data_IF_279968476727
#
_entry.id   IF_279968476727
#
_cell.length_a   1.000
_cell.length_b   1.000
_cell.length_c   1.000
_cell.angle_alpha   90.00
_cell.angle_beta   90.00
_cell.angle_gamma   90.00
#
_symmetry.space_group_name_H-M   'P 1'
#
loop_
_entity.id
_entity.type
_entity.pdbx_description
1 polymer ?
#
# COMPACT_ATOMS: atom_id res chain seq x y z
N UNK A 1 -47.11 -20.67 50.17
CA UNK A 1 -46.63 -20.63 49.15
C UNK A 1 -45.39 -19.39 48.68
N UNK A 2 -44.40 -19.64 48.82
CA UNK A 2 -42.92 -18.91 48.80
C UNK A 2 -42.44 -18.08 47.17
N UNK A 3 -42.82 -17.40 46.86
CA UNK A 3 -42.48 -17.38 45.26
C UNK A 3 -40.42 -16.89 45.77
N UNK A 4 -39.85 -17.47 45.07
CA UNK A 4 -38.08 -17.04 44.95
C UNK A 4 -37.64 -16.81 43.69
N UNK A 5 -37.74 -15.47 43.66
CA UNK A 5 -37.21 -14.36 42.28
C UNK A 5 -35.90 -14.35 42.01
N UNK A 6 -35.23 -15.45 41.21
CA UNK A 6 -33.97 -15.43 40.59
C UNK A 6 -34.02 -14.21 39.88
N UNK A 7 -32.88 -13.65 40.59
CA UNK A 7 -31.97 -12.44 39.79
C UNK A 7 -30.84 -12.86 38.75
N UNK A 8 -31.46 -13.04 37.42
CA UNK A 8 -29.78 -13.56 36.28
C UNK A 8 -29.29 -12.32 36.39
N UNK A 9 -27.95 -11.76 36.74
CA UNK A 9 -27.19 -10.90 36.68
C UNK A 9 -26.06 -11.48 35.21
N UNK A 10 -26.60 -10.76 34.05
CA UNK A 10 -26.31 -10.83 32.82
C UNK A 10 -24.63 -10.26 32.83
N UNK A 11 -23.63 -11.11 32.80
CA UNK A 11 -22.61 -10.46 32.46
C UNK A 11 -22.18 -9.78 31.43
N UNK A 12 -21.92 -8.72 31.37
CA UNK A 12 -22.06 -8.45 29.82
C UNK A 12 -20.29 -8.54 29.72
N UNK A 13 -19.55 -9.23 29.43
CA UNK A 13 -18.19 -8.96 29.02
C UNK A 13 -18.11 -8.30 27.96
N UNK A 14 -17.46 -6.85 27.65
CA UNK A 14 -17.12 -6.38 27.10
C UNK A 14 -15.83 -6.37 26.16
N UNK A 15 -15.49 -7.17 25.28
CA UNK A 15 -14.43 -7.51 24.96
C UNK A 15 -13.56 -6.34 24.61
N UNK A 16 -12.55 -5.42 25.67
CA UNK A 16 -12.36 -4.43 25.39
C UNK A 16 -11.22 -4.74 23.81
N UNK A 17 -11.54 -4.11 22.34
CA UNK A 17 -10.36 -4.21 21.71
C UNK A 17 -9.02 -3.77 21.85
N UNK A 18 -8.06 -4.41 21.46
CA UNK A 18 -6.85 -3.88 21.91
C UNK A 18 -6.69 -2.81 21.37
N UNK A 19 -6.27 -1.86 22.12
CA UNK A 19 -5.73 -0.79 21.47
C UNK A 19 -4.35 -1.37 20.81
N UNK A 20 -4.30 -1.38 18.75
CA UNK A 20 -3.28 -1.30 17.70
C UNK A 20 -2.66 -0.46 18.09
N UNK A 21 -1.36 -0.70 18.71
CA UNK A 21 -0.37 -0.09 19.26
C UNK A 21 0.21 1.33 18.13
N UNK A 22 0.09 2.35 17.70
CA UNK A 22 0.58 3.50 16.62
C UNK A 22 2.27 3.03 16.08
N UNK A 23 2.11 2.28 14.61
CA UNK A 23 3.71 2.07 14.38
C UNK A 23 4.74 3.32 14.64
N UNK A 24 5.88 3.06 15.14
CA UNK A 24 6.82 4.12 15.69
C UNK A 24 7.23 4.96 14.85
N UNK A 25 7.07 4.72 13.28
CA UNK A 25 7.39 5.65 11.81
C UNK A 25 5.98 6.85 11.79
N UNK A 26 4.46 6.34 11.90
CA UNK A 26 3.79 6.99 12.01
C UNK A 26 3.65 7.86 13.53
N UNK A 27 3.61 7.58 14.10
CA UNK A 27 3.98 8.18 15.66
C UNK A 27 4.82 9.62 15.73
N UNK A 28 6.33 8.89 14.89
CA UNK A 28 7.25 10.29 14.46
C UNK A 28 6.80 11.21 13.79
N UNK A 29 5.66 11.10 13.09
CA UNK A 29 4.97 12.18 11.98
C UNK A 29 3.97 12.33 12.69
N UNK A 30 3.81 12.26 14.29
CA UNK A 30 2.00 12.68 14.53
C UNK A 30 0.97 12.16 13.81
N UNK A 31 0.96 11.07 12.81
CA UNK A 31 0.06 10.03 12.36
C UNK A 31 -0.27 9.16 13.41
N UNK A 32 -1.32 9.32 14.12
CA UNK A 32 -2.03 8.66 15.28
C UNK A 32 -3.90 8.37 14.84
N UNK A 33 -4.66 8.73 14.03
CA UNK A 33 -5.40 8.34 13.58
C UNK A 33 -5.25 7.26 12.66
N UNK A 34 -5.79 6.04 13.17
CA UNK A 34 -5.75 4.63 12.04
C UNK A 34 -7.11 4.95 11.11
N UNK A 35 -6.77 4.65 10.26
CA UNK A 35 -7.73 4.73 8.87
C UNK A 35 -8.21 3.10 8.43
N UNK A 36 -7.32 2.54 8.39
CA UNK A 36 -7.66 0.93 8.67
C UNK A 36 -6.53 0.01 9.45
N UNK A 37 -7.10 -1.06 9.93
CA UNK A 37 -6.18 -1.90 10.49
C UNK A 37 -6.49 -3.46 9.69
N UNK A 38 -5.92 -3.89 8.64
CA UNK A 38 -6.54 -5.22 7.80
C UNK A 38 -5.37 -5.98 7.98
N UNK A 39 -6.08 -7.20 7.91
CA UNK A 39 -5.35 -8.80 7.73
C UNK A 39 -5.81 -9.57 6.26
N UNK A 40 -5.19 -9.41 5.63
CA UNK A 40 -5.80 -9.37 3.91
C UNK A 40 -6.18 -11.03 3.74
N UNK A 41 -6.94 -11.35 2.91
CA UNK A 41 -7.19 -13.16 2.78
C UNK A 41 -7.84 -13.28 1.26
N UNK A 42 -7.64 -14.19 0.99
CA UNK A 42 -7.81 -14.46 -0.58
C UNK A 42 -9.36 -14.15 -0.49
N UNK A 43 -10.09 -14.50 0.50
CA UNK A 43 -11.88 -14.39 0.26
C UNK A 43 -12.17 -13.12 0.36
N UNK A 44 -11.40 -11.69 0.37
CA UNK A 44 -11.84 -10.48 0.34
C UNK A 44 -10.93 -9.97 -1.05
N UNK A 45 -11.01 -10.81 -2.11
CA UNK A 45 -10.30 -10.33 -3.20
C UNK A 45 -11.90 -10.50 -3.86
N UNK A 46 -12.05 -9.64 -4.57
CA UNK A 46 -13.31 -9.69 -5.35
C UNK A 46 -13.09 -10.00 -7.46
N UNK A 47 -13.86 -12.24 -6.96
CA UNK A 47 -14.07 -12.83 -7.76
C UNK A 47 -14.17 -11.87 -9.58
N UNK A 48 -14.84 -11.15 -9.47
CA UNK A 48 -15.14 -10.59 -10.94
C UNK A 48 -14.48 -8.83 -11.32
N UNK A 49 -13.70 -8.58 -10.21
CA UNK A 49 -13.28 -7.48 -10.22
C UNK A 49 -14.32 -6.18 -9.53
N UNK A 50 -15.21 -6.64 -9.01
CA UNK A 50 -16.67 -5.66 -8.51
C UNK A 50 -17.08 -6.22 -7.60
N UNK A 51 -18.04 -5.25 -7.03
CA UNK A 51 -19.05 -5.47 -5.68
C UNK A 51 -17.76 -4.95 -4.44
N UNK A 52 -18.33 -5.24 -3.30
CA UNK A 52 -17.99 -4.49 -1.96
C UNK A 52 -17.03 -5.90 -1.33
N UNK A 53 -15.29 -5.69 -2.07
CA UNK A 53 -14.31 -6.28 -1.37
C UNK A 53 -13.17 -5.34 -1.24
N UNK A 54 -12.37 -5.55 -0.51
CA UNK A 54 -11.12 -4.96 -0.07
C UNK A 54 -10.48 -4.82 -0.96
N UNK A 55 -10.36 -5.92 -1.99
CA UNK A 55 -9.14 -6.21 -2.73
C UNK A 55 -10.04 -6.52 -4.04
N UNK A 56 -8.70 -5.96 -5.12
CA UNK A 56 -9.39 -6.49 -6.30
C UNK A 56 -7.89 -7.08 -7.37
N UNK A 57 -8.29 -8.41 -8.33
CA UNK A 57 -7.08 -8.77 -8.70
C UNK A 57 -6.38 -8.05 -9.81
N UNK A 58 -5.42 -7.86 -10.11
CA UNK A 58 -4.64 -6.73 -10.85
C UNK A 58 -4.79 -5.46 -10.87
N UNK A 59 -4.13 -4.95 -11.93
CA UNK A 59 -3.77 -3.14 -12.23
C UNK A 59 -5.29 -2.73 -13.31
N UNK A 60 -5.58 -1.73 -13.05
CA UNK A 60 -6.92 -1.15 -14.03
C UNK A 60 -6.75 -1.07 -15.59
N UNK A 61 -5.27 -1.24 -16.11
CA UNK A 61 -4.58 -1.41 -17.35
C UNK A 61 -4.13 -2.44 -17.34
N UNK A 62 -4.29 -3.43 -16.83
CA UNK A 62 -3.40 -5.08 -17.19
C UNK A 62 -4.73 -6.18 -16.97
N UNK A 63 -4.60 -7.09 -18.11
CA UNK A 63 -5.65 -7.99 -17.59
C UNK A 63 -5.41 -8.78 -15.98
N UNK A 64 -6.30 -9.07 -15.64
CA UNK A 64 -6.48 -9.03 -14.47
C UNK A 64 -5.98 -10.77 -14.09
N UNK A 65 -4.99 -10.97 -12.82
CA UNK A 65 -4.49 -12.20 -12.84
C UNK A 65 -5.43 -13.39 -12.27
N UNK A 66 -5.15 -14.47 -12.56
CA UNK A 66 -6.25 -15.36 -12.45
C UNK A 66 -6.29 -15.98 -10.74
N UNK A 67 -7.70 -16.09 -10.14
CA UNK A 67 -7.75 -15.99 -8.33
C UNK A 67 -6.87 -17.38 -7.82
N UNK A 68 -6.40 -18.19 -8.84
CA UNK A 68 -5.75 -19.70 -8.20
C UNK A 68 -4.21 -18.98 -7.64
N UNK A 69 -4.28 -17.90 -8.23
CA UNK A 69 -2.80 -17.16 -7.47
C UNK A 69 -2.66 -16.71 -6.24
N UNK A 70 -3.76 -16.93 -6.04
CA UNK A 70 -3.78 -16.51 -4.47
C UNK A 70 -5.03 -17.38 -3.61
N UNK A 71 -3.77 -17.52 -2.11
CA UNK A 71 -4.55 -18.11 -0.97
C UNK A 71 -4.48 -17.59 0.05
N UNK A 72 -5.52 -18.04 0.82
CA UNK A 72 -5.05 -17.29 2.35
C UNK A 72 -4.14 -18.70 3.48
N UNK A 73 -3.16 -18.70 3.68
CA UNK A 73 -2.20 -19.56 4.46
C UNK A 73 -2.00 -18.97 5.76
N UNK A 74 -2.46 -19.50 6.89
CA UNK A 74 -2.40 -19.21 8.48
C UNK A 74 -2.84 -18.16 8.85
N UNK A 75 -3.85 -17.57 8.00
CA UNK A 75 -4.79 -16.20 7.91
C UNK A 75 -4.51 -15.35 7.52
N UNK A 76 -3.16 -15.06 6.79
CA UNK A 76 -2.70 -14.41 5.72
C UNK A 76 -2.95 -14.54 4.08
N UNK A 77 -3.00 -13.31 3.56
CA UNK A 77 -2.80 -13.65 2.15
C UNK A 77 -1.52 -14.02 1.40
N UNK A 78 -1.91 -14.91 0.50
CA UNK A 78 -0.42 -15.50 -0.42
C UNK A 78 -0.77 -15.45 -1.38
N UNK A 79 0.07 -14.03 -1.93
CA UNK A 79 0.13 -14.01 -3.71
C UNK A 79 1.45 -15.19 -3.98
N UNK A 80 1.28 -15.80 -5.28
CA UNK A 80 1.87 -17.09 -6.10
C UNK A 80 2.66 -15.82 -7.07
N UNK A 81 3.64 -16.25 -7.39
CA UNK A 81 4.58 -15.67 -9.12
C UNK A 81 3.82 -15.28 -10.16
N UNK A 82 3.53 -14.14 -10.51
CA UNK A 82 2.52 -13.01 -11.57
C UNK A 82 1.01 -12.79 -10.86
N UNK A 83 1.06 -13.03 -8.98
CA UNK A 83 -0.21 -12.23 -8.52
C UNK A 83 0.42 -10.87 -8.76
N UNK A 84 -0.72 -9.77 -9.00
CA UNK A 84 -0.89 -8.70 -8.68
C UNK A 84 -2.53 -8.52 -7.95
N UNK A 85 -2.25 -6.90 -7.46
CA UNK A 85 -3.72 -6.90 -6.41
C UNK A 85 -3.31 -5.34 -6.37
N UNK A 86 -4.98 -4.89 -6.22
CA UNK A 86 -5.06 -3.49 -6.01
C UNK A 86 -6.45 -3.31 -4.49
N UNK A 87 -6.21 -2.41 -3.88
CA UNK A 87 -6.52 -2.00 -3.05
C UNK A 87 -8.47 -1.55 -3.51
N UNK A 88 -8.29 -0.76 -4.78
CA UNK A 88 -9.51 0.49 -5.09
C UNK A 88 -9.78 -0.45 -6.34
N UNK A 89 -11.17 -0.21 -6.25
CA UNK A 89 -12.08 -0.74 -7.84
C UNK A 89 -11.54 0.46 -8.79
N UNK A 90 -12.12 0.22 -9.87
CA UNK A 90 -12.00 1.28 -11.14
C UNK A 90 -12.93 2.56 -10.81
N UNK A 91 -13.94 2.40 -10.23
CA UNK A 91 -14.88 3.51 -9.28
C UNK A 91 -14.63 3.47 -7.87
N UNK A 92 -13.70 4.24 -8.17
CA UNK A 92 -13.11 4.67 -6.33
C UNK A 92 -14.06 5.08 -5.35
N UNK A 93 -15.16 5.23 -5.56
CA UNK A 93 -16.33 5.65 -4.73
C UNK A 93 -17.16 4.66 -4.20
N UNK A 94 -16.74 3.37 -4.33
CA UNK A 94 -17.11 1.67 -4.02
C UNK A 94 -15.66 1.58 -3.61
N UNK A 95 -14.79 1.85 -3.16
CA UNK A 95 -13.54 1.55 -2.49
C UNK A 95 -13.95 1.09 -1.26
N UNK A 96 -13.57 0.16 -0.85
CA UNK A 96 -13.94 -0.17 0.51
C UNK A 96 -12.85 -0.06 1.62
N UNK A 97 -11.42 -0.05 1.15
CA UNK A 97 -10.52 0.46 2.08
C UNK A 97 -10.31 2.17 1.70
N UNK A 98 -10.35 3.05 2.49
CA UNK A 98 -10.08 4.18 1.93
C UNK A 98 -9.24 4.51 1.47
N UNK A 99 -9.25 5.64 0.57
CA UNK A 99 -7.55 5.84 -0.12
C UNK A 99 -7.23 6.73 1.17
N UNK A 100 -5.62 6.97 0.65
CA UNK A 100 -4.66 7.48 1.28
C UNK A 100 -4.61 9.49 0.77
N UNK A 101 -5.14 9.98 1.45
CA UNK A 101 -5.85 11.66 1.06
C UNK A 101 -4.22 11.99 1.18
N UNK A 102 -3.22 12.90 -0.34
CA UNK A 102 -2.20 13.25 -0.25
C UNK A 102 -1.98 15.09 0.79
N UNK A 103 -3.27 15.07 0.79
CA UNK A 103 -3.68 16.32 1.30
C UNK A 103 -3.70 16.54 2.52
N UNK A 104 -3.81 15.37 3.36
CA UNK A 104 -3.90 15.45 4.38
C UNK A 104 -2.22 14.82 4.86
N UNK A 105 -1.58 13.92 4.27
CA UNK A 105 -1.03 13.25 4.48
C UNK A 105 -1.20 11.77 5.17
N UNK A 106 0.30 11.03 5.23
CA UNK A 106 -0.59 9.73 5.77
C UNK A 106 0.76 8.86 6.02
N UNK A 107 0.80 7.65 6.74
CA UNK A 107 1.59 6.57 6.75
C UNK A 107 0.93 5.49 6.30
N UNK A 108 1.73 4.94 5.47
CA UNK A 108 0.58 3.08 5.42
C UNK A 108 2.16 2.48 5.76
N UNK A 109 2.11 0.87 6.13
CA UNK A 109 2.51 -0.44 6.08
C UNK A 109 2.14 -1.95 5.99
N UNK A 110 3.23 -2.43 5.51
CA UNK A 110 2.84 -3.87 5.17
C UNK A 110 4.02 -4.87 5.76
N UNK A 111 2.94 -6.04 6.37
CA UNK A 111 3.81 -7.11 6.76
C UNK A 111 3.78 -7.94 6.01
N UNK A 112 4.96 -8.16 5.45
CA UNK A 112 5.71 -9.38 4.25
C UNK A 112 6.26 -9.94 4.57
N UNK A 113 6.17 -11.06 4.01
CA UNK A 113 7.24 -11.95 4.11
C UNK A 113 7.33 -12.96 2.92
N UNK A 114 8.91 -13.53 2.33
CA UNK A 114 8.67 -14.09 0.92
C UNK A 114 9.29 -15.45 1.35
N UNK A 115 8.61 -16.49 0.49
CA UNK A 115 9.45 -17.82 0.64
C UNK A 115 10.53 -18.14 0.10
N UNK A 116 11.43 -17.39 -0.30
CA UNK A 116 12.37 -17.35 -0.54
C UNK A 116 13.25 -16.12 -0.55
N UNK A 117 14.51 -15.80 -0.65
CA UNK A 117 15.28 -14.46 -0.81
C UNK A 117 15.59 -14.36 -1.57
N UNK A 118 15.61 -15.34 -2.98
CA UNK A 118 15.83 -15.15 -3.89
C UNK A 118 16.22 -13.94 -4.75
N UNK A 119 17.80 -13.18 -5.51
CA UNK A 119 18.04 -12.12 -6.19
C UNK A 119 16.93 -11.45 -6.86
N UNK A 120 16.31 -12.62 -8.06
CA UNK A 120 15.84 -12.32 -9.51
C UNK A 120 14.19 -12.01 -8.96
N UNK A 121 13.35 -11.95 -7.76
CA UNK A 121 12.55 -11.80 -7.27
C UNK A 121 11.91 -10.30 -7.01
N UNK A 122 10.94 -9.51 -7.71
CA UNK A 122 10.76 -8.86 -7.59
C UNK A 122 8.98 -8.63 -6.81
N UNK A 123 9.17 -9.00 -5.26
CA UNK A 123 7.48 -8.49 -4.85
C UNK A 123 7.94 -6.64 -5.00
N UNK A 124 6.68 -6.47 -4.42
CA UNK A 124 6.63 -5.20 -4.41
C UNK A 124 5.60 -4.30 -3.85
N UNK A 125 5.56 -4.23 -3.17
CA UNK A 125 4.89 -3.42 -1.87
C UNK A 125 4.36 -1.11 -2.36
N UNK A 126 3.32 -1.08 -3.17
CA UNK A 126 3.45 -0.14 -3.53
C UNK A 126 2.10 1.36 -3.94
N UNK A 127 2.35 2.34 -4.31
CA UNK A 127 1.06 3.27 -4.17
C UNK A 127 1.23 3.65 -5.68
N UNK A 128 -0.36 4.05 -6.24
CA UNK A 128 -0.57 4.49 -7.30
C UNK A 128 -1.96 5.59 -6.69
N UNK A 129 -1.98 6.68 -7.95
CA UNK A 129 -2.58 7.67 -7.03
C UNK A 129 -4.06 7.28 -8.03
N UNK A 130 -5.68 7.74 -7.66
CA UNK A 130 -6.29 7.24 -7.97
C UNK A 130 -7.10 7.92 -9.32
N UNK A 131 -6.44 8.92 -9.41
CA UNK A 131 -6.82 10.02 -10.64
C UNK A 131 -5.78 9.78 -11.57
N UNK A 132 -5.06 8.98 -11.90
CA UNK A 132 -4.46 8.48 -13.18
C UNK A 132 -4.52 6.90 -12.97
N UNK A 133 -6.29 7.12 -13.63
CA UNK A 133 -7.52 6.07 -14.04
C UNK A 133 -7.23 6.20 -15.49
N UNK A 134 -6.88 6.29 -16.13
CA UNK A 134 -6.95 6.51 -17.91
C UNK A 134 -8.28 7.39 -17.96
N UNK A 135 -8.62 8.22 -17.11
CA UNK A 135 -10.27 9.13 -17.30
C UNK A 135 -9.38 10.70 -17.49
N UNK A 136 -8.20 10.93 -17.43
CA UNK A 136 -7.53 12.25 -17.25
C UNK A 136 -8.18 12.58 -16.03
N UNK A 137 -8.26 12.32 -15.04
CA UNK A 137 -8.36 12.95 -13.74
C UNK A 137 -7.36 13.14 -12.98
N UNK A 138 -6.16 12.81 -13.30
CA UNK A 138 -5.03 13.78 -13.05
C UNK A 138 -4.49 15.03 -14.07
N UNK A 139 -5.08 15.24 -14.75
CA UNK A 139 -4.95 16.63 -15.17
C UNK A 139 -5.88 18.08 -14.01
N UNK A 140 -4.62 18.95 -14.39
CA UNK A 140 -5.08 19.97 -13.42
C UNK A 140 -4.73 21.34 -14.33
N UNK A 141 -5.49 22.26 -14.22
CA UNK A 141 -5.36 23.46 -14.62
C UNK A 141 -4.57 24.28 -14.34
N UNK A 142 -3.84 24.57 -14.73
CA UNK A 142 -3.83 25.13 -16.57
C UNK A 142 -3.35 24.00 -17.67
N UNK A 143 -3.05 22.99 -17.34
CA UNK A 143 -2.29 22.23 -18.10
C UNK A 143 -3.39 22.15 -19.61
N UNK A 144 -2.49 21.72 -20.30
CA UNK A 144 -3.19 21.80 -21.82
C UNK A 144 -3.78 20.48 -21.74
N UNK A 145 -4.91 20.22 -22.95
CA UNK A 145 -5.78 18.82 -22.61
C UNK A 145 -5.05 17.78 -23.00
N UNK A 146 -4.98 16.55 -21.85
CA UNK A 146 -4.53 15.28 -21.86
C UNK A 146 -3.10 15.43 -21.32
N UNK A 147 -2.83 16.49 -20.71
CA UNK A 147 -1.36 16.24 -19.72
C UNK A 147 -2.08 15.80 -18.55
N UNK A 148 -1.10 15.40 -18.04
CA UNK A 148 -1.45 14.23 -16.63
C UNK A 148 -0.04 14.42 -16.06
N UNK A 149 -0.35 14.56 -14.53
CA UNK A 149 1.07 14.50 -13.76
C UNK A 149 0.15 13.47 -12.31
N UNK A 150 1.34 12.62 -12.06
CA UNK A 150 0.97 11.64 -10.92
C UNK A 150 2.29 11.58 -10.53
N UNK A 151 2.42 10.80 -9.61
CA UNK A 151 3.38 10.25 -8.57
C UNK A 151 2.97 8.49 -8.32
N UNK A 152 3.89 8.37 -8.57
CA UNK A 152 3.97 6.58 -8.02
C UNK A 152 4.84 6.58 -6.81
N UNK A 153 4.51 5.60 -5.98
CA UNK A 153 5.09 5.61 -4.40
C UNK A 153 5.45 4.24 -4.32
N UNK A 154 6.71 3.85 -4.80
CA UNK A 154 7.04 2.41 -4.30
C UNK A 154 7.76 2.42 -2.56
N UNK A 155 6.98 1.74 -2.19
CA UNK A 155 7.67 1.68 -0.48
C UNK A 155 8.39 0.58 -0.31
N UNK A 156 8.76 -0.89 -0.90
CA UNK A 156 9.60 -1.68 -1.46
C UNK A 156 9.14 -2.00 -2.88
N UNK A 157 10.87 -2.74 -3.75
CA UNK A 157 10.87 -3.39 -4.25
C UNK A 157 11.80 -4.46 -4.42
N UNK A 158 11.57 -5.39 -4.53
CA UNK A 158 12.84 -6.39 -4.29
C UNK A 158 13.45 -6.81 -5.82
N UNK A 159 14.62 -7.38 -5.77
CA UNK A 159 15.30 -7.56 -6.96
C UNK A 159 16.47 -6.50 -7.15
N UNK A 160 16.39 -5.10 -6.51
CA UNK A 160 17.51 -3.95 -7.12
C UNK A 160 18.77 -4.34 -5.97
N UNK A 161 18.99 -4.69 -5.14
CA UNK A 161 19.87 -4.76 -4.04
C UNK A 161 19.51 -5.61 -3.03
N UNK A 162 20.14 -5.49 -1.86
CA UNK A 162 20.42 -6.59 -0.87
C UNK A 162 19.11 -5.53 0.74
N UNK A 163 19.34 -4.04 0.55
CA UNK A 163 18.21 -3.68 1.46
C UNK A 163 16.65 -3.57 1.12
N UNK A 164 16.53 -2.48 1.49
CA UNK A 164 14.71 -1.68 0.63
C UNK A 164 15.05 -0.88 -0.34
N UNK A 165 14.61 -0.98 -1.25
CA UNK A 165 14.07 -0.80 -2.72
C UNK A 165 13.01 0.31 -2.15
N UNK A 166 13.44 1.66 -2.40
CA UNK A 166 12.17 2.54 -2.31
C UNK A 166 11.78 3.47 -3.16
N UNK A 167 11.45 3.57 -4.00
CA UNK A 167 11.21 4.19 -5.18
C UNK A 167 10.43 5.55 -5.13
N UNK A 168 10.44 6.59 -5.43
CA UNK A 168 8.89 7.67 -5.89
C UNK A 168 9.45 7.86 -7.53
N UNK A 169 8.45 7.74 -8.48
CA UNK A 169 8.52 8.47 -9.58
C UNK A 169 7.56 9.89 -9.78
N UNK A 170 8.01 10.78 -10.41
CA UNK A 170 7.16 11.65 -10.38
C UNK A 170 7.16 11.57 -12.04
N UNK A 171 5.66 11.72 -12.80
CA UNK A 171 5.88 11.96 -14.04
C UNK A 171 5.11 12.73 -14.72
N UNK A 172 5.02 13.48 -15.48
CA UNK A 172 3.76 14.34 -16.12
C UNK A 172 4.20 14.45 -17.71
N UNK A 173 3.00 14.65 -18.80
CA UNK A 173 3.16 15.03 -20.00
C UNK A 173 2.03 14.43 -20.58
N UNK A 174 2.09 13.84 -21.70
CA UNK A 174 1.03 13.65 -22.53
C UNK A 174 1.47 11.89 -22.84
N UNK A 175 0.49 11.48 -22.77
CA UNK A 175 1.21 9.83 -22.65
C UNK A 175 1.81 9.34 -24.04
N UNK A 176 0.87 9.97 -25.13
CA UNK A 176 1.68 9.57 -26.87
C UNK A 176 2.86 10.14 -26.52
N UNK A 177 2.69 11.17 -25.87
CA UNK A 177 4.44 11.77 -26.26
C UNK A 177 5.59 11.73 -24.88
N UNK A 178 5.14 10.53 -24.62
CA UNK A 178 6.12 10.14 -23.07
C UNK A 178 5.58 10.94 -22.23
N UNK A 179 6.01 10.48 -21.17
CA UNK A 179 6.37 11.08 -19.60
C UNK A 179 7.64 11.81 -19.56
N UNK A 180 7.91 13.10 -18.87
CA UNK A 180 8.92 13.29 -18.47
C UNK A 180 8.97 12.93 -17.08
N UNK A 181 9.81 12.03 -16.90
CA UNK A 181 9.82 11.13 -15.71
C UNK A 181 11.10 11.42 -14.57
N UNK A 182 10.56 11.68 -13.67
CA UNK A 182 11.90 11.54 -12.36
C UNK A 182 11.97 10.69 -11.34
N UNK A 183 12.90 10.20 -11.12
CA UNK A 183 12.98 9.06 -9.65
C UNK A 183 14.15 9.63 -8.57
N UNK A 184 14.37 9.27 -7.15
CA UNK A 184 14.59 9.71 -6.52
C UNK A 184 16.12 8.38 -6.38
N UNK A 185 17.23 9.22 -6.75
CA UNK A 185 18.60 8.56 -6.72
C UNK A 185 18.64 7.69 -5.20
N UNK A 186 19.87 7.29 -5.67
CA UNK A 186 19.93 5.94 -4.06
C UNK A 186 18.88 5.45 -3.19
N UNK A 187 18.37 4.98 -3.74
CA UNK A 187 17.11 4.07 -3.85
C UNK A 187 16.74 2.45 -2.92
N UNK A 188 17.90 2.57 -3.12
CA UNK A 188 18.38 1.35 -2.22
C UNK A 188 19.30 1.60 -1.11
N UNK A 189 18.82 0.97 0.53
CA UNK A 189 18.85 1.35 1.17
C UNK A 189 19.99 0.45 1.81
N UNK A 190 21.08 0.88 2.84
CA UNK A 190 22.81 0.48 2.64
C UNK A 190 22.73 -0.61 3.84
N UNK A 191 21.55 -0.80 4.57
CA UNK A 191 21.07 -2.46 5.41
C UNK A 191 20.26 -3.35 4.64
N UNK A 192 21.04 -4.46 4.62
CA UNK A 192 20.19 -6.19 4.05
C UNK A 192 19.59 -6.05 4.23
N UNK A 193 18.10 -6.70 3.72
CA UNK A 193 17.21 -7.37 4.57
C UNK A 193 16.89 -8.90 3.84
N UNK A 194 16.90 -9.66 4.83
CA UNK A 194 16.30 -11.11 4.44
C UNK A 194 14.68 -11.40 4.71
N UNK A 195 14.30 -11.35 3.07
CA UNK A 195 13.00 -11.18 2.91
C UNK A 195 12.11 -12.63 3.03
N UNK A 196 12.95 -13.55 3.45
CA UNK A 196 12.28 -14.85 3.61
C UNK A 196 11.53 -14.77 5.39
N UNK A 197 12.18 -13.74 5.85
CA UNK A 197 11.85 -13.36 7.07
C UNK A 197 10.82 -11.91 6.93
N UNK A 198 9.64 -11.94 8.30
CA UNK A 198 8.74 -11.60 8.02
C UNK A 198 9.84 -9.74 8.40
N UNK A 199 9.76 -8.76 7.55
CA UNK A 199 9.37 -7.50 7.37
C UNK A 199 8.21 -7.01 7.84
N UNK A 200 7.88 -5.52 8.33
CA UNK A 200 7.22 -4.52 7.88
C UNK A 200 7.86 -3.35 7.34
N UNK A 201 6.96 -3.50 5.81
CA UNK A 201 8.01 -2.29 5.21
C UNK A 201 6.59 -0.83 5.30
N UNK A 202 7.28 0.38 5.22
CA UNK A 202 6.38 1.28 5.66
C UNK A 202 6.54 2.57 4.73
N UNK A 203 5.96 3.72 4.24
CA UNK A 203 5.58 4.59 3.61
C UNK A 203 4.92 5.83 4.21
N UNK A 204 5.56 6.88 4.36
CA UNK A 204 4.91 8.25 4.73
C UNK A 204 4.81 9.49 3.71
N UNK A 205 4.08 10.37 3.26
CA UNK A 205 4.13 11.31 2.71
C UNK A 205 3.69 12.43 3.52
N UNK A 206 4.35 13.50 3.55
CA UNK A 206 4.17 14.70 4.62
C UNK A 206 4.06 15.93 3.55
N UNK A 207 2.49 16.71 3.41
CA UNK A 207 2.15 17.34 2.39
C UNK A 207 2.95 19.01 2.53
N UNK A 208 3.09 19.04 4.12
CA UNK A 208 3.52 20.16 4.65
C UNK A 208 4.90 20.49 4.30
N UNK A 209 6.00 19.55 4.54
CA UNK A 209 7.19 19.02 3.97
C UNK A 209 7.22 18.47 2.51
N UNK A 210 6.68 17.97 1.58
CA UNK A 210 7.06 17.66 0.21
C UNK A 210 7.72 16.87 0.58
N UNK A 211 7.71 15.71 1.37
CA UNK A 211 8.57 14.76 1.92
C UNK A 211 7.85 13.30 1.36
N UNK A 212 8.43 12.67 0.86
CA UNK A 212 8.55 11.07 1.23
C UNK A 212 9.30 10.25 2.08
N UNK A 213 9.09 8.92 2.76
CA UNK A 213 9.94 8.63 3.96
C UNK A 213 9.84 6.99 4.01
N UNK A 214 10.50 6.32 3.74
CA UNK A 214 10.98 4.75 3.52
C UNK A 214 11.15 3.90 4.99
N UNK A 215 10.53 3.53 5.53
CA UNK A 215 10.96 2.36 7.04
C UNK A 215 10.74 1.20 6.83
N UNK A 216 11.53 0.72 7.12
CA UNK A 216 11.73 -1.52 7.32
C UNK A 216 11.42 -1.37 9.22
N UNK A 217 10.57 -2.22 9.66
CA UNK A 217 10.27 -2.66 10.79
C UNK A 217 10.28 -1.37 12.09
N UNK A 218 9.40 -0.41 11.65
CA UNK A 218 9.62 0.69 11.91
C UNK A 218 10.49 1.82 12.14
N UNK A 219 12.10 1.76 11.34
CA UNK A 219 13.19 2.71 11.26
C UNK A 219 13.08 3.22 10.24
N UNK A 220 12.94 4.53 10.29
CA UNK A 220 13.30 5.32 8.91
C UNK A 220 14.94 5.00 8.22
N UNK A 221 14.48 4.55 7.43
CA UNK A 221 15.91 4.15 6.35
C UNK A 221 15.98 4.67 4.67
N UNK A 222 15.22 5.77 4.45
CA UNK A 222 15.49 6.83 3.69
C UNK A 222 14.56 8.17 3.17
N UNK A 223 14.48 9.14 3.02
CA UNK A 223 13.65 10.02 2.31
C UNK A 223 14.00 10.64 1.26
N UNK A 224 12.99 11.24 0.53
CA UNK A 224 13.34 12.04 -0.48
C UNK A 224 12.06 13.05 -0.82
N UNK A 225 12.90 14.28 -1.14
CA UNK A 225 11.37 15.50 -1.32
C UNK A 225 11.73 16.06 -2.85
N UNK A 226 11.48 17.44 -3.14
CA UNK A 226 11.39 17.85 -4.67
C UNK A 226 12.99 18.04 -4.68
N UNK A 227 13.16 17.92 -6.27
CA UNK A 227 12.35 17.36 -7.38
C UNK A 227 11.33 16.36 -7.43
N UNK A 228 11.94 15.22 -7.03
CA UNK A 228 11.66 13.60 -6.69
C UNK A 228 10.25 13.49 -6.63
N UNK A 229 9.97 14.10 -5.47
CA UNK A 229 8.09 14.26 -4.59
C UNK A 229 7.50 15.59 -5.69
N UNK A 230 6.33 15.26 -6.20
CA UNK A 230 6.37 16.38 -6.81
C UNK A 230 4.92 17.07 -5.91
N UNK A 231 4.55 18.62 -6.33
CA UNK A 231 3.90 18.88 -5.32
C UNK A 231 2.29 18.37 -5.91
N UNK A 232 2.51 17.89 -6.73
CA UNK A 232 1.04 17.51 -7.26
C UNK A 232 0.18 16.14 -6.28
N UNK A 233 1.13 15.65 -5.75
CA UNK A 233 1.16 14.66 -4.79
C UNK A 233 0.07 15.24 -3.66
N UNK A 234 0.24 16.13 -3.15
CA UNK A 234 -0.77 16.88 -2.41
C UNK A 234 -2.24 16.89 -2.43
N UNK A 235 -2.50 16.69 -4.09
CA UNK A 235 -4.03 16.98 -4.55
C UNK A 235 -4.78 15.36 -4.80
N UNK A 236 -3.48 14.15 -4.86
CA UNK A 236 -3.89 13.24 -5.00
C UNK A 236 -4.47 11.92 -3.96
N UNK A 237 -4.79 11.19 -4.49
CA UNK A 237 -5.58 10.16 -3.49
C UNK A 237 -4.96 8.69 -3.70
N UNK A 238 -4.13 8.29 -3.24
CA UNK A 238 -3.77 7.25 -3.49
C UNK A 238 -4.34 5.64 -2.71
N UNK A 239 -3.89 4.59 -3.61
CA UNK A 239 -4.63 3.12 -3.70
C UNK A 239 -3.24 2.38 -3.44
N UNK A 240 -3.53 0.95 -3.04
CA UNK A 240 -2.17 -0.02 -2.58
C UNK A 240 -2.49 -0.69 -3.75
N UNK A 241 -0.88 -1.30 -4.47
CA UNK A 241 -0.92 -2.72 -4.78
C UNK A 241 0.32 -3.24 -4.27
N UNK A 242 -0.08 -4.68 -4.64
CA UNK A 242 0.49 -5.79 -4.34
C UNK A 242 1.15 -6.92 -5.25
N UNK A 243 2.36 -6.78 -5.19
CA UNK A 243 3.32 -7.63 -6.60
C UNK A 243 4.31 -8.26 -6.34
N UNK A 244 3.60 -9.53 -6.81
CA UNK A 244 4.44 -10.88 -6.78
C UNK A 244 5.00 -11.08 -8.24
N UNK A 245 6.19 -10.47 -8.60
CA UNK A 245 6.55 -10.52 -9.92
C UNK A 245 7.98 -10.81 -10.07
N UNK A 246 8.94 -10.82 -11.09
CA UNK A 246 10.42 -11.44 -11.14
C UNK A 246 11.04 -10.66 -12.18
N UNK A 247 11.73 -10.18 -12.21
CA UNK A 247 12.98 -9.23 -12.89
C UNK A 247 13.23 -10.19 -14.30
N UNK A 248 13.27 -11.53 -14.50
CA UNK A 248 13.93 -12.27 -15.75
C UNK A 248 14.03 -13.82 -15.64
N UNK A 249 14.00 -14.08 -14.28
CA UNK A 249 13.96 -15.63 -14.06
C UNK A 249 12.74 -16.15 -13.18
N UNK A 250 12.01 -16.84 -14.01
CA UNK A 250 10.33 -17.24 -13.67
C UNK A 250 11.47 -18.53 -12.07
N UNK A 251 11.59 -17.77 -11.28
CA UNK A 251 11.68 -18.98 -9.97
C UNK A 251 10.57 -18.78 -9.30
N UNK A 252 9.88 -19.67 -9.15
CA UNK A 252 8.63 -19.42 -8.35
C UNK A 252 8.41 -19.61 -7.15
N UNK A 253 8.12 -18.31 -6.34
CA UNK A 253 7.88 -18.09 -5.06
C UNK A 253 6.69 -17.39 -4.68
N UNK A 254 6.40 -17.11 -3.24
CA UNK A 254 5.29 -16.81 -3.17
C UNK A 254 5.25 -15.48 -1.86
N UNK A 255 4.64 -14.63 -1.91
CA UNK A 255 4.83 -13.00 -1.28
C UNK A 255 3.66 -13.43 -0.12
N UNK A 256 3.84 -13.34 0.96
CA UNK A 256 2.88 -13.37 1.95
C UNK A 256 2.53 -12.58 2.69
N UNK A 257 1.46 -11.45 2.80
CA UNK A 257 1.43 -10.16 3.31
C UNK A 257 0.09 -10.59 4.50
N UNK A 258 1.09 -9.99 5.62
CA UNK A 258 -0.29 -10.64 6.94
C UNK A 258 -0.92 -9.66 7.91
N UNK A 259 -0.65 -8.59 7.26
CA UNK A 259 -0.83 -7.12 7.86
C UNK A 259 -1.40 -5.78 7.09
N UNK A 260 -1.71 -5.00 6.86
CA UNK A 260 -1.86 -3.73 6.20
C UNK A 260 -2.15 -2.42 6.65
N UNK A 261 -1.47 -1.88 7.29
CA UNK A 261 -2.15 -0.72 7.87
C UNK A 261 -2.14 1.02 7.61
N UNK A 262 -2.93 1.49 7.82
CA UNK A 262 -2.82 3.06 7.61
C UNK A 262 -3.39 4.21 8.58
N UNK A 263 -2.55 5.03 8.65
CA UNK A 263 -2.78 6.04 9.57
C UNK A 263 -2.83 7.25 8.90
N UNK A 264 -3.67 8.26 9.75
CA UNK A 264 -3.44 10.02 8.96
C UNK A 264 -2.79 10.95 10.43
N UNK A 265 -2.90 12.30 10.29
CA UNK A 265 -2.90 13.06 10.76
C UNK A 265 -4.07 13.04 12.31
N UNK A 266 -4.23 12.94 13.64
CA UNK A 266 -5.14 13.18 14.79
C UNK A 266 -6.07 14.47 13.80
N UNK A 267 -7.53 13.96 13.79
CA UNK A 267 -8.35 14.97 13.93
C UNK A 267 -7.87 16.45 14.50
N UNK A 268 -7.76 17.70 14.10
CA UNK A 268 -7.88 18.64 15.21
C UNK A 268 -8.85 19.19 15.78
#
# INVERSE_FOLDING_TARGET
>A
VRLTMALLIALSTALAAAETKVPAGAQALGYTRCLFDEKPTAEQIAPEGKGDYAWFSGQWYAKPPALDLYSTVDGALTLKLGGDLCSAPRDFAKSKLPLLAGADGFYVEFDVKLSSDYPDHWPAVWLMPAEHNGKQEDHYEPDPPGFERFMEFDIDEGGFGPGLTGTVHSSEGIWKDGYKHVQNPNNVSKTPLDRSQKHTFGGSYDPKAGKVTWWVDGVEQMSATAPYVPAIAAKQHFYMILSCQTHGKNVPYTMTVSGVRAYAPSAK
#
